data_IF_814861496473
#
_entry.id   IF_814861496473
#
_cell.length_a   1.000
_cell.length_b   1.000
_cell.length_c   1.000
_cell.angle_alpha   90.00
_cell.angle_beta   90.00
_cell.angle_gamma   90.00
#
_symmetry.space_group_name_H-M   'P 1'
#
loop_
_entity.id
_entity.type
_entity.pdbx_description
1 polymer ?
#
# COMPACT_ATOMS: atom_id res chain seq x y z
N UNK A 1 19.37 28.77 -38.59
CA UNK A 1 19.14 27.98 -38.30
C UNK A 1 20.07 28.05 -36.63
N UNK A 2 20.26 29.05 -36.45
CA UNK A 2 20.68 28.98 -35.11
C UNK A 2 19.32 29.32 -34.16
N UNK A 3 18.28 29.23 -34.46
CA UNK A 3 17.19 29.29 -33.90
C UNK A 3 16.66 27.47 -33.79
N UNK A 4 17.15 27.01 -35.14
CA UNK A 4 16.69 25.45 -34.91
C UNK A 4 17.11 24.24 -34.08
N UNK A 5 18.26 24.87 -34.02
CA UNK A 5 19.11 24.36 -32.52
C UNK A 5 18.85 24.45 -31.17
N UNK A 6 18.65 26.23 -30.79
CA UNK A 6 18.05 26.00 -29.84
C UNK A 6 17.04 25.58 -29.32
N UNK A 7 15.81 25.41 -30.32
CA UNK A 7 14.22 24.49 -30.04
C UNK A 7 14.76 22.82 -29.86
N UNK A 8 16.00 22.52 -30.88
CA UNK A 8 15.83 21.14 -30.76
C UNK A 8 16.41 20.88 -29.25
N UNK A 9 17.56 22.01 -28.54
CA UNK A 9 18.05 21.75 -26.99
C UNK A 9 16.97 21.59 -26.06
N UNK A 10 16.01 22.76 -26.06
CA UNK A 10 15.22 22.84 -25.26
C UNK A 10 14.12 21.80 -25.04
N UNK A 11 14.13 21.18 -26.76
CA UNK A 11 12.68 20.25 -26.52
C UNK A 11 13.52 19.36 -25.83
N UNK A 12 14.90 18.63 -25.82
CA UNK A 12 15.95 17.37 -25.52
C UNK A 12 15.92 17.78 -23.72
N UNK A 13 15.52 18.86 -23.36
CA UNK A 13 15.89 19.44 -21.94
C UNK A 13 14.41 18.97 -21.39
N UNK A 14 13.26 19.12 -22.21
CA UNK A 14 12.15 19.02 -21.21
C UNK A 14 11.55 17.63 -21.46
N UNK A 15 11.93 17.49 -22.35
CA UNK A 15 11.92 15.41 -22.73
C UNK A 15 12.67 14.81 -21.61
N UNK A 16 13.70 14.99 -21.12
CA UNK A 16 14.22 14.26 -20.15
C UNK A 16 13.16 13.93 -18.85
N UNK A 17 13.53 15.08 -18.37
CA UNK A 17 11.88 14.83 -17.14
C UNK A 17 11.08 14.22 -16.90
N UNK A 18 10.13 14.15 -17.99
CA UNK A 18 8.85 13.22 -18.18
C UNK A 18 8.91 11.92 -18.39
N UNK A 19 10.00 11.31 -18.84
CA UNK A 19 10.52 10.30 -19.19
C UNK A 19 11.25 9.78 -17.75
N UNK A 20 11.82 10.50 -16.67
CA UNK A 20 12.18 9.77 -15.44
C UNK A 20 11.47 9.85 -14.70
N UNK A 21 9.55 9.99 -14.92
CA UNK A 21 8.55 10.20 -14.00
C UNK A 21 7.53 8.64 -14.24
N UNK A 22 8.23 7.98 -15.20
CA UNK A 22 7.72 6.62 -15.63
C UNK A 22 8.26 5.63 -14.60
N UNK A 23 7.51 5.54 -13.56
CA UNK A 23 7.88 4.41 -12.34
C UNK A 23 7.21 3.06 -12.88
N UNK A 24 7.53 1.69 -12.94
CA UNK A 24 6.85 0.95 -12.99
C UNK A 24 5.77 0.18 -11.59
N UNK A 25 4.47 0.40 -12.00
CA UNK A 25 3.74 0.13 -10.83
C UNK A 25 3.89 -1.04 -10.21
N UNK A 26 3.93 -1.22 -8.96
CA UNK A 26 4.23 -2.40 -8.22
C UNK A 26 2.81 -3.45 -8.20
N UNK A 27 2.63 -4.18 -8.37
CA UNK A 27 1.25 -4.81 -8.26
C UNK A 27 1.74 -5.37 -7.14
N UNK A 28 0.39 -4.79 -6.16
CA UNK A 28 0.08 -5.41 -4.66
C UNK A 28 -1.16 -6.54 -4.81
N UNK A 29 -1.17 -7.56 -4.16
CA UNK A 29 -1.97 -8.52 -4.43
C UNK A 29 -3.46 -7.44 -3.89
N UNK A 30 -4.32 -8.23 -4.36
CA UNK A 30 -6.28 -7.87 -3.41
C UNK A 30 -5.80 -8.38 -2.02
N UNK A 31 -5.58 -9.85 -1.36
CA UNK A 31 -5.65 -10.34 -0.35
C UNK A 31 -5.23 -9.71 0.37
N UNK A 32 -3.83 -8.88 0.13
CA UNK A 32 -2.87 -8.18 0.95
C UNK A 32 -3.36 -6.69 1.23
N UNK A 33 -4.86 -6.28 0.24
CA UNK A 33 -5.24 -5.04 1.05
C UNK A 33 -6.57 -5.47 2.13
N UNK A 34 -7.10 -6.46 1.97
CA UNK A 34 -8.15 -6.99 3.03
C UNK A 34 -7.34 -7.13 4.26
N UNK A 35 -8.08 -7.13 5.53
CA UNK A 35 -7.53 -7.38 6.68
C UNK A 35 -9.26 -8.06 6.93
N UNK A 36 -8.41 -9.38 7.99
CA UNK A 36 -9.50 -10.16 8.87
C UNK A 36 -10.28 -8.94 9.18
N UNK A 37 -11.84 -9.07 9.19
CA UNK A 37 -12.61 -8.17 10.19
C UNK A 37 -12.63 -8.13 11.20
N UNK A 38 -12.85 -6.99 12.36
CA UNK A 38 -12.67 -7.08 13.92
C UNK A 38 -14.06 -7.66 14.25
N UNK A 39 -13.93 -8.53 15.22
CA UNK A 39 -14.95 -9.06 15.63
C UNK A 39 -16.14 -8.09 16.49
N UNK A 40 -17.17 -8.03 16.63
CA UNK A 40 -18.40 -7.39 17.06
C UNK A 40 -18.37 -7.63 18.52
N UNK A 41 -18.14 -6.66 19.01
CA UNK A 41 -18.60 -6.69 20.47
C UNK A 41 -20.08 -6.37 21.15
N UNK A 42 -20.14 -7.64 21.75
CA UNK A 42 -22.02 -7.64 21.88
C UNK A 42 -22.07 -7.72 23.62
N UNK A 43 -23.01 -6.89 24.37
CA UNK A 43 -22.79 -6.39 25.22
C UNK A 43 -23.67 -7.44 26.29
N UNK A 44 -24.00 -8.78 25.89
CA UNK A 44 -24.25 -9.66 26.38
C UNK A 44 -23.52 -10.79 26.35
N UNK A 45 -22.19 -10.99 26.01
CA UNK A 45 -21.20 -11.39 25.87
C UNK A 45 -20.91 -11.95 27.80
N UNK A 46 -20.89 -13.17 28.12
CA UNK A 46 -19.77 -13.72 29.45
C UNK A 46 -18.75 -13.98 29.06
N UNK A 47 -18.10 -13.95 30.74
CA UNK A 47 -16.42 -13.67 30.70
C UNK A 47 -15.51 -14.63 29.48
N UNK A 48 -16.28 -15.47 29.13
CA UNK A 48 -15.79 -16.70 28.24
C UNK A 48 -15.54 -16.07 26.72
N UNK A 49 -16.86 -15.50 26.41
CA UNK A 49 -17.27 -14.69 25.19
C UNK A 49 -16.09 -13.87 25.26
N UNK A 50 -16.25 -13.23 26.17
CA UNK A 50 -15.13 -11.69 26.33
C UNK A 50 -13.68 -12.09 26.16
N UNK A 51 -13.44 -12.87 26.12
CA UNK A 51 -12.02 -13.56 26.61
C UNK A 51 -11.88 -14.24 25.00
N UNK A 52 -12.50 -14.58 24.19
CA UNK A 52 -12.23 -15.37 23.61
C UNK A 52 -11.86 -13.68 21.94
N UNK A 53 -13.23 -12.56 22.51
CA UNK A 53 -13.46 -11.63 21.75
C UNK A 53 -12.42 -10.88 21.17
N UNK A 54 -11.51 -10.65 23.21
CA UNK A 54 -10.17 -10.06 22.96
C UNK A 54 -9.45 -10.95 22.10
N UNK A 55 -8.60 -12.06 22.06
CA UNK A 55 -8.13 -13.08 21.34
C UNK A 55 -8.69 -12.68 19.92
N UNK A 56 -9.49 -13.04 19.32
CA UNK A 56 -9.98 -12.57 18.11
C UNK A 56 -9.54 -11.17 17.32
N UNK A 57 -10.03 -10.08 18.29
CA UNK A 57 -9.50 -8.96 18.23
C UNK A 57 -7.76 -8.63 18.06
N UNK A 58 -6.92 -9.57 18.85
CA UNK A 58 -6.00 -9.49 18.49
C UNK A 58 -5.52 -9.87 17.48
N UNK A 59 -5.85 -11.16 17.17
CA UNK A 59 -5.29 -11.73 15.80
C UNK A 59 -5.68 -11.26 14.88
N UNK A 60 -7.07 -10.66 14.31
CA UNK A 60 -7.43 -9.88 13.61
C UNK A 60 -6.54 -8.32 13.00
N UNK A 61 -5.81 -7.76 14.09
CA UNK A 61 -5.18 -6.77 14.19
C UNK A 61 -3.51 -7.47 13.93
N UNK A 62 -2.86 -8.37 13.98
CA UNK A 62 -1.89 -9.19 13.76
C UNK A 62 -2.21 -10.03 12.03
N UNK A 63 -3.14 -10.02 11.55
CA UNK A 63 -3.40 -10.36 10.33
C UNK A 63 -3.00 -8.96 9.59
N UNK A 64 -3.53 -8.26 9.87
CA UNK A 64 -4.02 -6.61 8.95
C UNK A 64 -1.92 -6.03 9.01
N UNK A 65 -1.10 -6.44 10.52
CA UNK A 65 -0.06 -5.26 10.67
C UNK A 65 0.80 -6.85 9.30
N UNK A 66 0.52 -8.05 9.56
CA UNK A 66 1.75 -8.73 8.88
C UNK A 66 1.16 -8.58 7.03
N UNK A 67 0.06 -8.12 6.77
CA UNK A 67 0.09 -7.71 5.47
C UNK A 67 0.49 -6.75 5.34
N UNK A 68 0.76 -5.59 6.27
CA UNK A 68 0.85 -4.60 5.81
C UNK A 68 2.65 -4.37 5.69
N UNK A 69 3.30 -5.54 6.45
CA UNK A 69 4.60 -5.51 6.40
C UNK A 69 5.30 -6.12 4.85
N UNK A 70 4.42 -6.80 4.15
CA UNK A 70 4.57 -7.50 2.91
C UNK A 70 4.44 -6.56 1.84
N UNK A 71 3.30 -5.74 1.97
CA UNK A 71 2.82 -4.43 1.27
C UNK A 71 4.32 -3.15 0.87
N UNK A 72 4.85 -3.48 2.60
CA UNK A 72 5.76 -2.27 2.63
C UNK A 72 7.02 -2.56 1.62
N UNK A 73 7.39 -4.32 1.85
CA UNK A 73 8.66 -5.09 1.65
C UNK A 73 8.10 -5.10 -0.42
N UNK A 74 7.12 -4.73 -0.72
CA UNK A 74 6.71 -4.63 -2.03
C UNK A 74 6.97 -3.63 -2.37
N UNK A 75 6.69 -2.51 -2.33
CA UNK A 75 6.64 -1.03 -2.66
C UNK A 75 8.23 -0.30 -1.77
N UNK A 76 8.62 -0.91 -1.02
CA UNK A 76 10.11 0.03 -0.13
C UNK A 76 10.76 -0.01 -1.60
N UNK A 77 11.92 1.26 -1.82
CA UNK A 77 12.72 1.30 -2.63
C UNK A 77 14.01 0.07 -2.42
#
# INVERSE_FOLDING_TARGET
>A
MHQLRIHALLAALFGLPLMGCAQPKVAVPASLLECQPQPALELTMDDHAVARWMLDTVDAGEDCRGKLRLVRGLVAP
#
